data_IF_298709647946
#
_entry.id   IF_298709647946
#
_cell.length_a   1.000
_cell.length_b   1.000
_cell.length_c   1.000
_cell.angle_alpha   90.00
_cell.angle_beta   90.00
_cell.angle_gamma   90.00
#
_symmetry.space_group_name_H-M   'P 1'
#
loop_
_entity.id
_entity.type
_entity.pdbx_description
1 polymer ?
#
# COMPACT_ATOMS: atom_id res chain seq x y z
N UNK A 1 -25.22 -13.12 -5.64
CA UNK A 1 -24.67 -11.23 -5.43
C UNK A 1 -24.38 -11.18 -6.97
N UNK A 2 -24.39 -9.64 -6.90
CA UNK A 2 -23.93 -9.32 -8.56
C UNK A 2 -22.17 -9.32 -8.01
N UNK A 3 -21.73 -9.16 -8.80
CA UNK A 3 -19.80 -9.58 -8.86
C UNK A 3 -19.52 -7.92 -8.56
N UNK A 4 -19.25 -7.23 -7.81
CA UNK A 4 -18.23 -5.74 -7.61
C UNK A 4 -17.02 -6.17 -8.44
N UNK A 5 -16.65 -5.36 -9.65
CA UNK A 5 -15.74 -5.09 -10.33
C UNK A 5 -14.32 -4.50 -9.17
N UNK A 6 -13.74 -5.17 -8.77
CA UNK A 6 -12.45 -4.77 -7.50
C UNK A 6 -10.95 -5.11 -8.44
N UNK A 7 -9.97 -3.99 -8.32
CA UNK A 7 -8.74 -4.33 -8.85
C UNK A 7 -8.16 -3.13 -9.27
N UNK A 8 -7.40 -2.90 -10.47
CA UNK A 8 -6.42 -1.63 -10.94
C UNK A 8 -7.44 -1.15 -12.36
N UNK A 9 -7.08 0.20 -12.49
CA UNK A 9 -7.87 1.11 -13.73
C UNK A 9 -7.26 2.23 -13.93
N UNK A 10 -7.16 2.70 -15.05
CA UNK A 10 -6.57 4.08 -15.67
C UNK A 10 -7.71 4.70 -15.63
N UNK A 11 -7.34 5.80 -16.14
CA UNK A 11 -8.27 7.38 -16.28
C UNK A 11 -6.83 7.21 -17.27
N UNK A 12 -7.15 8.00 -18.83
CA UNK A 12 -6.21 7.30 -19.96
C UNK A 12 -7.05 8.75 -20.85
N UNK A 13 -5.74 9.78 -21.31
CA UNK A 13 -6.15 11.13 -21.88
C UNK A 13 -5.57 10.41 -23.42
N UNK A 14 -6.70 10.34 -24.67
CA UNK A 14 -6.45 9.50 -25.69
C UNK A 14 -5.62 10.20 -26.59
N UNK A 15 -5.38 11.57 -26.54
CA UNK A 15 -4.87 12.65 -27.49
C UNK A 15 -3.11 12.45 -27.14
N UNK A 16 -3.14 12.20 -26.18
CA UNK A 16 -1.92 12.25 -25.35
C UNK A 16 -0.74 10.92 -25.00
N UNK A 17 -1.99 10.08 -24.71
CA UNK A 17 -1.80 8.65 -23.95
C UNK A 17 -1.63 8.39 -22.84
N UNK A 18 -1.14 9.67 -21.65
CA UNK A 18 -1.14 9.82 -20.58
C UNK A 18 -1.91 9.43 -19.92
N UNK A 19 -1.55 9.05 -18.37
CA UNK A 19 -2.79 7.51 -17.91
C UNK A 19 -2.30 8.89 -16.47
N UNK A 20 -3.58 8.13 -15.50
CA UNK A 20 -3.76 7.95 -14.15
C UNK A 20 -4.18 6.73 -13.86
N UNK A 21 -3.24 6.17 -12.52
CA UNK A 21 -3.35 4.70 -12.66
C UNK A 21 -3.95 4.72 -10.90
N UNK A 22 -5.20 3.91 -10.97
CA UNK A 22 -6.14 3.54 -9.71
C UNK A 22 -6.68 2.63 -9.01
N UNK A 23 -6.96 1.96 -8.07
CA UNK A 23 -6.88 1.00 -7.53
C UNK A 23 -8.56 0.96 -6.78
N UNK A 24 -9.30 0.28 -6.78
CA UNK A 24 -10.67 0.19 -6.17
C UNK A 24 -10.85 -1.27 -5.54
N UNK A 25 -12.01 -1.32 -4.81
CA UNK A 25 -12.76 -2.82 -4.43
C UNK A 25 -14.25 -2.24 -5.15
N UNK A 26 -14.64 -1.32 -5.57
CA UNK A 26 -15.45 -0.68 -6.64
C UNK A 26 -15.53 0.33 -7.41
N UNK A 27 -14.59 -0.74 -9.07
CA UNK A 27 -14.21 0.12 -9.84
C UNK A 27 -15.26 1.33 -10.33
N UNK A 28 -16.34 0.98 -10.25
CA UNK A 28 -17.45 1.67 -10.99
C UNK A 28 -17.95 2.92 -10.11
N UNK A 29 -18.01 2.53 -8.56
CA UNK A 29 -18.41 3.74 -7.91
C UNK A 29 -17.11 4.36 -7.85
N UNK A 30 -15.96 4.22 -8.24
CA UNK A 30 -14.81 4.93 -7.94
C UNK A 30 -14.88 6.04 -9.56
N UNK A 31 -14.58 5.38 -10.39
CA UNK A 31 -14.65 6.17 -11.55
C UNK A 31 -15.95 7.03 -11.75
N UNK A 32 -17.02 6.77 -11.05
CA UNK A 32 -18.28 8.34 -11.07
C UNK A 32 -17.63 8.90 -9.95
N UNK A 33 -17.06 8.91 -8.92
CA UNK A 33 -16.27 9.66 -8.02
C UNK A 33 -15.34 10.10 -8.89
N UNK A 34 -14.62 9.63 -9.41
CA UNK A 34 -13.37 10.84 -10.26
C UNK A 34 -14.11 11.87 -11.35
N UNK A 35 -15.20 11.53 -12.11
CA UNK A 35 -15.79 12.32 -12.90
C UNK A 35 -16.38 13.44 -12.38
N UNK A 36 -17.17 12.67 -10.83
CA UNK A 36 -18.45 14.10 -10.18
C UNK A 36 -16.73 15.12 -10.12
N UNK A 37 -15.48 14.54 -9.19
CA UNK A 37 -14.26 15.65 -9.14
C UNK A 37 -13.73 16.27 -10.29
N UNK A 38 -13.86 15.74 -10.83
CA UNK A 38 -13.14 16.11 -12.50
C UNK A 38 -14.11 17.33 -12.93
N UNK A 39 -15.21 17.15 -13.03
CA UNK A 39 -16.42 17.87 -14.03
C UNK A 39 -16.13 19.10 -12.91
N UNK A 40 -16.06 18.99 -11.02
CA UNK A 40 -16.17 20.08 -10.59
C UNK A 40 -15.55 20.58 -10.01
N UNK A 41 -13.72 20.37 -10.92
CA UNK A 41 -12.70 20.84 -10.66
C UNK A 41 -12.08 20.82 -9.04
N UNK A 42 -12.27 19.80 -9.00
CA UNK A 42 -12.07 19.32 -7.45
C UNK A 42 -11.25 17.49 -7.28
N UNK A 43 -11.18 17.61 -8.26
CA UNK A 43 -9.54 16.18 -8.57
C UNK A 43 -8.80 15.75 -7.90
N UNK A 44 -8.16 15.23 -6.84
CA UNK A 44 -7.17 15.20 -6.58
C UNK A 44 -5.62 15.08 -6.81
N UNK A 45 -5.43 14.48 -8.13
CA UNK A 45 -4.61 15.12 -8.89
C UNK A 45 -4.42 16.12 -9.88
N UNK A 46 -3.90 16.88 -9.57
CA UNK A 46 -4.06 18.81 -10.19
C UNK A 46 -3.53 18.28 -11.98
N UNK A 47 -2.46 17.50 -12.19
CA UNK A 47 -2.22 17.17 -13.21
C UNK A 47 -3.12 16.79 -14.47
N UNK A 48 -4.29 15.76 -14.20
CA UNK A 48 -5.25 15.12 -14.32
C UNK A 48 -6.19 16.30 -14.62
N UNK A 49 -6.62 16.69 -13.25
CA UNK A 49 -7.24 18.15 -13.56
C UNK A 49 -7.63 19.28 -14.71
N UNK A 50 -5.76 19.47 -15.08
CA UNK A 50 -5.86 20.61 -16.44
C UNK A 50 -5.73 19.94 -17.27
N UNK A 51 -5.45 19.30 -17.07
CA UNK A 51 -5.75 18.20 -18.66
C UNK A 51 -7.37 18.24 -18.97
N UNK A 52 -7.71 17.30 -17.79
CA UNK A 52 -9.53 17.16 -18.00
C UNK A 52 -9.91 19.09 -18.78
N UNK A 53 -9.77 19.29 -18.02
CA UNK A 53 -10.29 20.96 -18.40
C UNK A 53 -10.09 21.51 -19.92
N UNK A 54 -8.47 21.30 -20.29
CA UNK A 54 -8.17 21.40 -21.51
C UNK A 54 -8.52 20.85 -22.55
N UNK A 55 -8.83 19.26 -22.42
CA UNK A 55 -8.93 18.62 -23.60
C UNK A 55 -10.78 18.34 -23.97
N UNK A 56 -11.33 18.32 -22.26
CA UNK A 56 -12.77 18.01 -22.75
C UNK A 56 -12.79 16.47 -21.75
N UNK A 57 -13.96 15.88 -21.36
CA UNK A 57 -13.87 14.80 -20.98
C UNK A 57 -14.14 13.71 -21.83
N UNK A 58 -14.63 13.98 -23.14
CA UNK A 58 -14.63 13.53 -24.25
C UNK A 58 -13.25 12.26 -24.54
N UNK A 59 -12.26 13.09 -24.39
CA UNK A 59 -10.97 12.74 -24.97
C UNK A 59 -10.78 11.93 -23.43
N UNK A 60 -11.28 11.61 -22.76
CA UNK A 60 -10.70 10.38 -21.62
C UNK A 60 -11.27 9.60 -21.22
N UNK A 61 -10.48 7.82 -21.80
CA UNK A 61 -11.29 6.51 -21.67
C UNK A 61 -11.19 6.18 -19.80
N UNK A 62 -11.75 5.57 -19.40
CA UNK A 62 -11.81 4.78 -18.36
C UNK A 62 -11.54 3.47 -18.50
N UNK A 63 -10.59 2.68 -18.10
CA UNK A 63 -10.35 1.60 -18.40
C UNK A 63 -9.87 0.72 -17.16
N UNK A 64 -10.43 -0.74 -17.32
CA UNK A 64 -9.79 -1.63 -16.55
C UNK A 64 -8.86 -2.08 -16.95
N UNK A 65 -7.62 -2.39 -15.95
CA UNK A 65 -6.49 -3.00 -16.35
C UNK A 65 -6.29 -4.02 -15.82
N UNK A 66 -7.10 -4.59 -14.87
CA UNK A 66 -6.77 -6.04 -13.91
C UNK A 66 -7.64 -5.80 -12.68
N UNK A 67 -8.38 -7.55 -13.05
CA UNK A 67 -9.13 -7.60 -11.99
C UNK A 67 -8.51 -8.30 -10.61
N UNK A 68 -8.10 -7.92 -9.36
CA UNK A 68 -7.49 -8.27 -8.93
C UNK A 68 -8.17 -8.46 -7.06
N UNK A 69 -8.01 -9.06 -6.09
CA UNK A 69 -7.84 -9.19 -4.50
C UNK A 69 -7.17 -8.13 -4.12
N UNK A 70 -7.98 -7.29 -3.09
CA UNK A 70 -7.64 -6.42 -2.28
C UNK A 70 -5.96 -5.94 -1.71
N UNK A 71 -5.30 -7.20 -1.40
CA UNK A 71 -4.01 -7.63 -0.86
C UNK A 71 -3.23 -7.11 -2.35
N UNK A 72 -3.53 -7.32 -3.27
CA UNK A 72 -2.65 -7.52 -4.32
C UNK A 72 -2.70 -5.58 -4.71
N UNK A 73 -3.53 -4.98 -4.52
CA UNK A 73 -3.91 -3.74 -5.44
C UNK A 73 -2.77 -2.72 -4.81
N UNK A 74 -1.73 -2.76 -4.27
CA UNK A 74 -0.66 -2.00 -3.94
C UNK A 74 0.93 -2.59 -4.99
N UNK A 75 1.03 -3.53 -5.13
CA UNK A 75 1.79 -4.24 -5.96
C UNK A 75 1.56 -4.17 -7.59
N UNK A 76 0.09 -4.28 -7.64
CA UNK A 76 -0.29 -4.24 -9.30
C UNK A 76 -0.28 -2.92 -9.71
N UNK A 77 -1.12 -2.08 -8.71
CA UNK A 77 -1.11 -0.72 -9.09
C UNK A 77 0.45 0.30 -9.00
N UNK A 78 1.60 -0.11 -8.16
CA UNK A 78 2.90 -0.24 -8.48
C UNK A 78 3.43 -0.87 -9.81
N UNK A 79 3.58 -1.83 -10.07
CA UNK A 79 3.55 -2.55 -11.27
C UNK A 79 2.91 -2.00 -13.04
N UNK A 80 1.84 -1.10 -12.60
CA UNK A 80 1.35 -0.65 -14.02
C UNK A 80 1.92 0.97 -13.99
N UNK A 81 2.09 1.52 -12.35
CA UNK A 81 2.51 2.85 -12.57
C UNK A 81 3.69 2.73 -13.59
N UNK A 82 4.68 1.90 -13.53
CA UNK A 82 6.06 1.74 -13.33
C UNK A 82 6.37 1.60 -14.86
N UNK A 83 5.01 0.79 -15.57
CA UNK A 83 4.63 -0.28 -16.46
C UNK A 83 4.07 1.48 -17.58
N UNK A 84 3.82 2.13 -16.98
CA UNK A 84 2.75 3.23 -17.92
C UNK A 84 3.74 4.46 -17.41
N UNK A 85 4.56 4.65 -16.54
CA UNK A 85 5.81 5.88 -16.55
C UNK A 85 4.70 6.72 -15.92
N UNK A 86 3.77 6.53 -15.00
CA UNK A 86 2.51 7.39 -15.15
C UNK A 86 3.06 8.65 -13.68
N UNK A 87 3.88 8.27 -13.12
CA UNK A 87 5.03 9.30 -12.26
C UNK A 87 5.50 10.45 -13.16
N UNK A 88 6.18 10.18 -13.79
CA UNK A 88 7.23 11.11 -14.78
C UNK A 88 6.02 11.90 -16.19
N UNK A 89 5.05 10.78 -16.97
CA UNK A 89 5.05 11.32 -17.74
C UNK A 89 3.41 10.77 -17.81
N UNK A 90 2.49 10.82 -16.81
CA UNK A 90 1.32 11.02 -16.53
C UNK A 90 0.67 11.98 -15.41
N UNK A 91 0.12 11.19 -14.85
CA UNK A 91 -0.91 11.92 -13.93
C UNK A 91 -1.16 10.94 -12.47
N UNK A 92 -0.09 10.37 -11.94
CA UNK A 92 0.44 10.13 -10.74
C UNK A 92 1.18 11.07 -9.99
N UNK A 93 0.76 11.18 -8.35
CA UNK A 93 1.58 11.98 -7.37
C UNK A 93 2.17 11.95 -6.47
N UNK A 94 2.09 10.64 -6.59
CA UNK A 94 2.56 9.61 -5.21
C UNK A 94 3.57 9.04 -5.21
N UNK A 95 4.86 9.04 -4.18
CA UNK A 95 5.72 7.67 -3.77
C UNK A 95 5.17 6.71 -3.76
N UNK A 96 5.76 5.09 -4.70
CA UNK A 96 4.97 4.39 -4.72
C UNK A 96 6.17 2.96 -4.04
N UNK A 97 6.02 2.04 -3.88
CA UNK A 97 7.04 0.87 -3.77
C UNK A 97 7.37 0.40 -4.75
N UNK A 98 9.01 0.27 -5.17
CA UNK A 98 8.94 -1.03 -6.08
C UNK A 98 9.57 -1.93 -6.14
N UNK A 99 8.71 -3.11 -6.56
CA UNK A 99 8.58 -4.78 -6.16
C UNK A 99 9.23 -5.26 -7.12
N UNK A 100 10.29 -4.60 -7.53
CA UNK A 100 11.00 -4.76 -8.56
C UNK A 100 11.64 -6.36 -8.13
N UNK A 101 12.50 -6.61 -7.05
CA UNK A 101 13.48 -6.97 -7.01
C UNK A 101 12.64 -7.85 -5.43
N UNK A 102 11.28 -7.53 -5.33
CA UNK A 102 10.32 -8.48 -4.06
C UNK A 102 9.01 -8.95 -4.80
N UNK A 103 9.35 -10.28 -5.72
CA UNK A 103 8.10 -10.44 -5.64
C UNK A 103 7.30 -11.53 -4.85
N UNK A 104 6.32 -12.11 -4.45
CA UNK A 104 5.41 -13.12 -3.65
C UNK A 104 6.72 -13.73 -3.39
N UNK A 105 7.49 -15.07 -3.74
CA UNK A 105 7.69 -16.40 -2.67
C UNK A 105 9.58 -15.34 -2.44
N UNK A 106 9.94 -14.32 -2.95
CA UNK A 106 11.26 -13.73 -2.03
C UNK A 106 10.44 -13.09 -0.70
N UNK A 107 9.60 -12.67 -0.84
CA UNK A 107 8.53 -11.23 0.23
C UNK A 107 8.16 -12.51 1.54
N UNK A 108 7.81 -13.28 0.93
CA UNK A 108 7.31 -14.80 2.12
C UNK A 108 8.12 -15.45 2.87
N UNK A 109 9.52 -15.66 1.61
CA UNK A 109 10.81 -16.01 2.47
C UNK A 109 11.32 -15.39 3.63
N UNK A 110 11.78 -13.90 2.86
CA UNK A 110 12.19 -12.65 3.97
C UNK A 110 11.42 -12.67 5.22
N UNK A 111 9.90 -12.51 5.10
CA UNK A 111 8.62 -12.40 6.24
C UNK A 111 9.26 -13.41 7.36
N UNK A 112 9.36 -14.43 7.00
CA UNK A 112 9.71 -15.86 7.87
C UNK A 112 10.85 -15.63 8.63
N UNK A 113 12.21 -15.48 7.81
CA UNK A 113 13.03 -15.29 8.38
C UNK A 113 12.88 -14.04 9.58
N UNK A 114 12.59 -12.96 9.12
CA UNK A 114 12.54 -11.59 9.90
C UNK A 114 11.37 -12.26 11.53
N UNK A 115 10.22 -13.11 11.54
CA UNK A 115 9.16 -13.36 12.33
C UNK A 115 10.23 -14.40 13.19
N UNK A 116 10.93 -15.73 12.52
CA UNK A 116 11.82 -16.47 13.28
C UNK A 116 12.90 -15.29 14.55
N UNK A 117 13.39 -14.13 13.95
CA UNK A 117 14.12 -13.07 14.57
C UNK A 117 13.14 -12.81 15.49
N UNK A 118 12.34 -11.89 15.28
CA UNK A 118 11.56 -11.41 16.06
C UNK A 118 10.79 -11.88 17.37
N UNK A 119 11.00 -13.11 16.90
CA UNK A 119 10.38 -13.62 18.22
C UNK A 119 11.25 -13.51 19.60
N UNK A 120 12.23 -13.64 19.26
CA UNK A 120 13.86 -13.37 19.93
C UNK A 120 13.94 -11.82 21.15
N UNK A 121 13.55 -11.44 20.26
CA UNK A 121 13.74 -9.34 20.58
C UNK A 121 12.31 -8.94 20.86
N UNK A 122 11.39 -9.72 21.44
CA UNK A 122 10.12 -9.38 22.00
C UNK A 122 10.75 -8.60 23.40
N UNK A 123 9.73 -7.20 23.42
CA UNK A 123 9.79 -5.89 23.94
C UNK A 123 11.44 -5.21 23.26
N UNK A 124 11.49 -5.33 22.46
CA UNK A 124 12.59 -4.68 22.02
C UNK A 124 12.10 -3.62 20.39
N UNK A 125 12.72 -2.55 20.57
CA UNK A 125 12.86 -1.70 19.42
C UNK A 125 14.12 -1.77 18.48
N UNK A 126 13.54 -1.98 17.12
CA UNK A 126 14.52 -2.26 16.20
C UNK A 126 14.56 -1.59 15.06
N UNK A 127 15.50 -1.28 15.33
CA UNK A 127 15.72 0.00 13.48
C UNK A 127 15.34 -0.68 12.40
N UNK A 128 14.81 0.23 11.56
CA UNK A 128 14.38 -0.48 10.06
C UNK A 128 15.54 -0.59 9.52
N UNK A 129 16.62 0.78 9.91
CA UNK A 129 17.85 0.29 8.94
C UNK A 129 18.78 -0.51 9.23
N UNK A 130 19.04 -1.76 10.20
CA UNK A 130 19.40 -2.52 11.19
C UNK A 130 19.32 -3.79 10.47
N UNK A 131 17.90 -3.66 10.36
CA UNK A 131 17.05 -4.96 9.61
C UNK A 131 17.57 -5.19 8.39
N UNK A 132 17.15 -3.80 7.69
CA UNK A 132 17.56 -3.67 6.22
C UNK A 132 19.37 -4.34 6.01
N UNK A 133 20.17 -3.71 6.86
CA UNK A 133 21.74 -4.33 6.68
C UNK A 133 21.65 -5.85 6.72
N UNK A 134 21.20 -6.33 7.94
CA UNK A 134 21.01 -7.72 8.25
C UNK A 134 20.65 -8.77 7.36
N UNK A 135 19.27 -8.07 6.36
CA UNK A 135 19.08 -9.10 5.25
C UNK A 135 19.35 -8.67 3.76
N UNK A 136 20.65 -7.63 4.03
CA UNK A 136 21.53 -7.33 2.93
C UNK A 136 19.80 -7.03 1.41
N UNK A 137 19.05 -5.81 2.32
CA UNK A 137 17.83 -5.30 1.59
C UNK A 137 17.97 -3.46 1.26
N UNK A 138 17.45 -3.17 0.57
CA UNK A 138 17.27 -2.02 0.43
C UNK A 138 16.19 -1.62 1.41
N UNK A 139 15.71 -0.46 2.12
CA UNK A 139 14.93 0.46 2.98
C UNK A 139 13.64 -0.10 2.58
N UNK A 140 13.60 0.39 0.88
CA UNK A 140 12.17 0.12 0.20
C UNK A 140 11.78 -1.38 -0.21
N UNK A 141 12.51 -2.54 0.04
CA UNK A 141 12.64 -4.08 0.15
C UNK A 141 12.00 -4.50 1.48
N UNK A 142 12.95 -3.51 2.66
CA UNK A 142 12.48 -4.07 4.22
C UNK A 142 11.02 -3.83 4.43
N UNK A 143 10.72 -2.07 3.69
CA UNK A 143 9.47 -1.64 3.76
C UNK A 143 8.24 -2.61 3.18
N UNK A 144 8.38 -3.07 2.23
CA UNK A 144 7.73 -4.09 1.12
C UNK A 144 7.41 -5.37 2.35
N UNK A 145 8.49 -5.87 2.71
CA UNK A 145 8.61 -7.25 3.57
C UNK A 145 7.73 -7.22 4.69
N UNK A 146 7.82 -6.06 5.49
CA UNK A 146 7.65 -5.57 6.85
C UNK A 146 5.68 -5.41 6.43
N UNK A 147 5.42 -4.93 4.93
CA UNK A 147 4.10 -4.38 5.29
C UNK A 147 3.57 -5.82 4.64
N UNK A 148 3.80 -6.84 4.45
CA UNK A 148 3.35 -8.27 4.09
C UNK A 148 3.27 -8.83 5.25
N UNK A 149 3.57 -8.20 6.83
CA UNK A 149 3.35 -9.33 7.54
C UNK A 149 1.45 -9.01 8.06
N UNK A 150 0.84 -10.10 8.36
CA UNK A 150 -0.29 -9.92 8.40
C UNK A 150 -0.83 -11.08 9.93
N UNK A 151 -2.39 -10.29 10.43
CA UNK A 151 -2.28 -10.84 12.11
C UNK A 151 -2.11 -12.42 11.94
N UNK A 152 -2.38 -13.16 10.71
CA UNK A 152 -2.32 -14.56 11.05
C UNK A 152 -0.91 -14.70 11.10
N UNK A 153 0.26 -14.19 10.29
CA UNK A 153 1.48 -14.31 10.72
C UNK A 153 2.09 -13.87 12.21
N UNK A 154 1.83 -12.90 12.96
CA UNK A 154 1.91 -12.54 14.02
C UNK A 154 1.12 -13.36 15.26
N UNK A 155 -0.16 -13.72 14.58
CA UNK A 155 -1.04 -15.24 15.93
C UNK A 155 0.13 -16.29 15.71
N UNK A 156 0.36 -16.91 14.36
CA UNK A 156 1.38 -17.83 14.27
C UNK A 156 2.52 -18.02 14.81
N UNK A 157 3.13 -17.04 14.96
CA UNK A 157 4.69 -16.23 15.50
C UNK A 157 4.58 -15.93 16.63
N UNK A 158 3.52 -15.78 17.70
CA UNK A 158 3.18 -15.51 19.21
C UNK A 158 3.90 -13.81 18.65
N UNK A 159 3.90 -13.03 17.95
CA UNK A 159 4.93 -11.85 17.74
C UNK A 159 3.79 -10.65 17.66
N UNK A 160 3.83 -9.34 18.17
CA UNK A 160 2.89 -8.41 17.65
C UNK A 160 3.81 -7.45 16.85
N UNK A 161 3.54 -6.69 16.04
CA UNK A 161 4.52 -6.12 15.07
C UNK A 161 4.33 -4.82 15.01
N UNK A 162 4.91 -3.93 15.68
CA UNK A 162 4.53 -2.08 15.08
C UNK A 162 5.26 -1.68 13.87
N UNK A 163 5.38 -1.35 13.19
CA UNK A 163 6.04 -0.88 12.03
C UNK A 163 5.93 0.92 12.01
N UNK A 164 6.85 1.49 13.01
CA UNK A 164 7.08 3.39 12.95
C UNK A 164 7.86 3.80 12.28
N UNK A 165 7.13 4.47 11.40
CA UNK A 165 7.69 5.47 10.33
C UNK A 165 8.14 6.74 10.43
N UNK A 166 9.03 7.43 10.56
CA UNK A 166 8.60 9.19 10.46
C UNK A 166 8.37 9.89 9.14
N UNK A 167 7.15 10.42 8.69
CA UNK A 167 7.36 10.91 7.47
C UNK A 167 8.20 10.82 6.09
N UNK A 168 8.69 9.52 5.88
CA UNK A 168 9.09 8.13 4.99
C UNK A 168 9.68 7.30 5.51
N UNK A 169 9.84 6.24 5.06
CA UNK A 169 10.82 4.94 5.31
C UNK A 169 12.23 5.48 5.81
N UNK A 170 12.71 6.47 5.39
CA UNK A 170 13.92 6.90 4.76
C UNK A 170 14.41 8.02 6.59
N UNK A 171 13.92 8.06 7.51
CA UNK A 171 13.90 8.71 8.42
C UNK A 171 15.12 7.89 9.62
N UNK A 172 15.95 7.92 10.46
CA UNK A 172 16.77 7.58 10.95
C UNK A 172 15.75 7.49 12.47
N UNK A 173 14.78 7.79 12.53
CA UNK A 173 14.04 7.11 13.63
C UNK A 173 12.53 6.33 13.18
N UNK A 174 12.96 5.12 11.86
CA UNK A 174 12.10 4.56 11.53
C UNK A 174 12.36 3.19 12.38
N UNK A 175 11.39 2.54 13.08
CA UNK A 175 12.02 1.42 13.55
C UNK A 175 10.89 0.52 13.74
N UNK A 176 10.36 -0.90 14.07
CA UNK A 176 9.99 -1.91 14.58
C UNK A 176 9.85 -2.13 16.44
N UNK A 177 8.87 -2.29 16.56
CA UNK A 177 8.47 -2.54 17.83
C UNK A 177 7.65 -3.78 18.09
N UNK A 178 8.37 -4.68 18.80
CA UNK A 178 8.55 -6.29 18.88
C UNK A 178 7.32 -6.78 20.61
N UNK A 179 6.12 -6.81 20.31
CA UNK A 179 5.37 -7.00 21.39
C UNK A 179 5.64 -9.07 21.93
N UNK A 180 4.99 -9.40 23.15
CA UNK A 180 4.39 -10.81 22.72
C UNK A 180 2.75 -10.29 22.18
N UNK A 181 2.32 -11.39 21.62
CA UNK A 181 0.84 -11.25 20.61
C UNK A 181 -0.50 -11.61 22.06
N UNK A 182 0.03 -12.73 22.50
CA UNK A 182 -1.14 -13.25 23.67
C UNK A 182 -1.07 -11.73 24.94
N UNK A 183 -0.02 -11.08 25.41
CA UNK A 183 0.04 -10.33 26.38
C UNK A 183 -0.92 -8.87 25.96
N UNK A 184 -0.15 -8.62 24.80
CA UNK A 184 -0.91 -7.09 23.95
C UNK A 184 -2.58 -7.71 23.57
N UNK A 185 -2.59 -8.59 23.24
CA UNK A 185 -4.43 -8.96 23.38
C UNK A 185 -4.84 -8.59 24.88
N UNK A 186 -4.38 -9.70 25.91
CA UNK A 186 -4.72 -9.24 27.15
C UNK A 186 -5.24 -7.67 27.51
N UNK A 187 -4.31 -6.94 27.15
CA UNK A 187 -4.00 -5.71 27.26
C UNK A 187 -5.52 -5.25 26.66
N UNK A 188 -5.66 -5.42 25.35
CA UNK A 188 -6.83 -4.86 24.68
C UNK A 188 -7.81 -5.30 25.23
N UNK A 189 -8.32 -6.98 25.51
CA UNK A 189 -9.72 -6.93 26.25
C UNK A 189 -9.87 -6.10 27.76
N UNK A 190 -8.69 -5.81 28.54
CA UNK A 190 -8.76 -5.00 29.90
C UNK A 190 -8.94 -3.94 29.29
N UNK A 191 -8.41 -3.04 27.94
CA UNK A 191 -9.16 -1.92 27.21
C UNK A 191 -10.77 -1.42 27.08
N UNK A 192 -11.26 -2.61 26.70
CA UNK A 192 -12.51 -2.81 25.92
C UNK A 192 -13.25 -3.22 26.64
N UNK A 193 -13.12 -4.32 27.27
CA UNK A 193 -14.10 -4.96 28.29
C UNK A 193 -14.30 -4.13 29.49
N UNK A 194 -13.59 -2.74 29.73
CA UNK A 194 -13.42 -2.09 31.07
C UNK A 194 -14.75 -0.61 30.69
N UNK A 195 -14.63 -0.56 29.36
CA UNK A 195 -15.66 0.92 28.85
C UNK A 195 -16.95 0.65 28.75
N UNK A 196 -17.40 -0.96 28.32
CA UNK A 196 -18.86 -1.75 28.59
C UNK A 196 -19.16 -1.06 29.97
N UNK A 197 -18.72 -0.84 31.16
CA UNK A 197 -19.32 -0.74 32.41
C UNK A 197 -19.58 0.68 33.03
N UNK A 198 -19.12 1.73 32.26
CA UNK A 198 -19.70 3.16 32.18
C UNK A 198 -20.62 3.59 31.00
#
# INVERSE_FOLDING_TARGET
MLKVLSGIYRIRNIKNEKAYIGQSKNILDRWEKHKNSLRNGKHHSKSLQIEWDIYGEENFTLEVLEECEYRLFERKKSEFIFKFDTLKNGYNESTIFDYSNMDIERTEKLKEIFLKVAVKNINKKVSIKSISEALELTINDTAIMLKSILGEDEEKWNVRIFVMIEYSYHSKNSYVEILDYQEYQKELDRIFLTSDLQ
#
